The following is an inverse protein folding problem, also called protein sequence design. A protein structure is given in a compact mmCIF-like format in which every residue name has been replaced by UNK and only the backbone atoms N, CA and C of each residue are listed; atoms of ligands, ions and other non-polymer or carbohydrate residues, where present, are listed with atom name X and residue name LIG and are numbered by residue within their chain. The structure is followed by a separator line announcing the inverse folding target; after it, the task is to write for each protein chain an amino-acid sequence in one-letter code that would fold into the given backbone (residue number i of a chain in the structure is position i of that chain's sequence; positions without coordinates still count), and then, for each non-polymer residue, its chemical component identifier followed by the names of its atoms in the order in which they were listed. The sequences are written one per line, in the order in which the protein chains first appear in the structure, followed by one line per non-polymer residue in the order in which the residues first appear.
data_IF_729658426679
#
_entry.id   IF_729658426679
#
_cell.length_a   1.000
_cell.length_b   1.000
_cell.length_c   1.000
_cell.angle_alpha   90.00
_cell.angle_beta   90.00
_cell.angle_gamma   90.00
#
_symmetry.space_group_name_H-M   'P 1'
#
loop_
_entity.id
_entity.type
_entity.pdbx_description
1 polymer ?
#
# COMPACT_ATOMS: atom_id res chain seq x y z
N UNK A 1 -17.78 -17.27 -0.45
CA UNK A 1 -17.58 -17.63 -1.83
C UNK A 1 -15.85 -17.67 -1.84
N UNK A 2 -15.17 -18.35 -2.74
CA UNK A 2 -13.63 -18.64 -2.82
C UNK A 2 -13.16 -17.08 -3.33
N UNK A 3 -12.24 -15.94 -2.65
CA UNK A 3 -11.76 -14.92 -2.85
C UNK A 3 -10.51 -15.25 -4.05
N UNK A 4 -10.63 -14.22 -5.18
CA UNK A 4 -9.39 -14.27 -6.40
C UNK A 4 -8.43 -13.84 -5.55
N UNK A 5 -7.23 -14.64 -5.81
CA UNK A 5 -5.88 -14.50 -5.40
C UNK A 5 -5.67 -14.13 -6.11
N UNK A 6 -4.62 -12.60 -5.85
CA UNK A 6 -3.83 -12.07 -7.03
C UNK A 6 -2.19 -11.88 -6.58
N UNK A 7 -1.76 -11.95 -5.48
CA UNK A 7 -0.53 -12.58 -4.86
C UNK A 7 -0.79 -13.89 -4.33
N UNK A 8 0.58 -14.56 -4.70
CA UNK A 8 0.76 -15.74 -3.17
C UNK A 8 1.68 -15.70 -3.63
N UNK A 9 2.31 -16.13 -2.12
CA UNK A 9 3.73 -16.40 -1.98
C UNK A 9 3.81 -18.18 -1.05
N UNK A 10 5.30 -18.91 -1.32
CA UNK A 10 5.44 -20.10 -1.35
C UNK A 10 6.92 -20.11 -0.74
N UNK A 11 7.24 -20.60 0.36
CA UNK A 11 8.15 -20.48 0.84
C UNK A 11 9.33 -19.23 1.48
N UNK A 12 8.27 -18.09 1.32
CA UNK A 12 8.94 -17.15 1.11
C UNK A 12 10.13 -16.37 2.28
N UNK A 13 11.23 -16.33 1.54
CA UNK A 13 12.35 -16.10 2.83
C UNK A 13 13.49 -14.72 2.39
N UNK A 14 13.79 -14.00 3.14
CA UNK A 14 14.39 -13.08 2.60
C UNK A 14 15.45 -13.27 3.64
N UNK A 15 16.95 -12.52 3.07
CA UNK A 15 17.81 -12.65 3.86
C UNK A 15 19.30 -11.83 3.76
N UNK A 16 19.67 -11.15 4.87
CA UNK A 16 20.88 -9.73 4.26
C UNK A 16 21.80 -10.31 4.74
N UNK A 17 23.28 -10.18 4.13
CA UNK A 17 24.22 -10.54 4.54
C UNK A 17 24.84 -9.00 5.57
N UNK A 18 25.00 -9.07 7.01
CA UNK A 18 25.70 -7.76 7.36
C UNK A 18 26.73 -7.98 8.28
N UNK A 19 28.06 -7.14 7.71
CA UNK A 19 29.14 -7.78 8.43
C UNK A 19 29.77 -9.25 7.81
N UNK A 20 29.58 -10.11 7.11
CA UNK A 20 29.68 -11.20 6.56
C UNK A 20 28.64 -12.40 8.10
N UNK A 21 27.97 -11.63 8.55
CA UNK A 21 26.77 -12.75 9.28
C UNK A 21 25.45 -12.71 8.23
N UNK A 22 24.41 -13.91 8.17
CA UNK A 22 22.97 -13.78 7.61
C UNK A 22 22.03 -13.16 8.78
N UNK A 23 21.14 -12.30 8.48
CA UNK A 23 20.53 -11.87 9.50
C UNK A 23 18.92 -12.12 8.40
N UNK A 24 18.31 -13.56 8.66
CA UNK A 24 17.48 -13.56 8.37
C UNK A 24 15.91 -12.84 9.13
N UNK A 25 15.39 -11.87 8.01
CA UNK A 25 14.26 -11.38 7.94
C UNK A 25 13.34 -11.68 7.88
N UNK A 26 12.64 -12.46 6.83
CA UNK A 26 11.66 -12.65 6.12
C UNK A 26 12.00 -14.51 6.51
N UNK A 27 11.00 -15.47 7.15
CA UNK A 27 11.50 -16.77 7.22
C UNK A 27 10.58 -17.99 6.75
N UNK A 28 10.18 -18.53 5.91
CA UNK A 28 9.51 -19.79 4.87
C UNK A 28 8.19 -18.88 5.33
N UNK A 29 7.70 -17.97 4.47
CA UNK A 29 6.30 -17.31 5.03
C UNK A 29 5.20 -17.61 3.36
N UNK A 30 4.09 -18.15 3.80
CA UNK A 30 3.15 -18.42 2.81
C UNK A 30 2.01 -18.05 3.45
N UNK A 31 1.26 -16.95 2.25
CA UNK A 31 0.69 -16.17 2.12
C UNK A 31 -0.12 -16.04 0.77
N UNK A 32 -1.65 -15.53 1.55
CA UNK A 32 -2.29 -14.69 -0.17
C UNK A 32 -2.46 -13.44 0.02
N UNK A 33 -2.65 -12.37 -0.80
CA UNK A 33 -3.65 -11.58 -1.05
C UNK A 33 -4.22 -11.70 -2.11
N UNK A 34 -5.93 -11.26 -1.81
CA UNK A 34 -6.64 -10.96 -2.46
C UNK A 34 -7.52 -10.04 -3.03
N UNK A 35 -7.71 -10.28 -4.15
CA UNK A 35 -8.61 -9.35 -4.89
C UNK A 35 -9.59 -8.37 -4.21
N UNK A 36 -8.96 -6.94 -4.42
CA UNK A 36 -9.97 -6.00 -3.92
C UNK A 36 -9.95 -5.93 -2.45
N UNK A 37 -9.25 -6.83 -1.48
CA UNK A 37 -8.90 -6.80 -0.04
C UNK A 37 -8.06 -5.31 -0.01
N UNK A 38 -7.98 -4.71 1.17
CA UNK A 38 -7.39 -3.77 1.73
C UNK A 38 -6.65 -4.88 3.06
N UNK A 39 -5.45 -5.47 2.73
CA UNK A 39 -4.93 -6.04 3.83
C UNK A 39 -3.65 -5.18 4.34
N UNK A 40 -4.01 -5.16 5.81
CA UNK A 40 -2.54 -4.35 6.76
C UNK A 40 -1.86 -5.22 7.30
N UNK A 41 -0.65 -5.24 7.17
CA UNK A 41 0.48 -5.68 7.81
C UNK A 41 1.35 -5.09 9.02
N UNK A 42 0.74 -5.52 9.79
CA UNK A 42 1.09 -4.96 11.30
C UNK A 42 2.12 -5.88 11.79
N UNK A 43 2.97 -5.36 13.43
CA UNK A 43 4.21 -6.01 13.78
C UNK A 43 4.94 -5.21 14.55
N UNK A 44 5.83 -5.21 15.33
CA UNK A 44 6.97 -4.62 15.76
C UNK A 44 8.21 -3.87 14.74
N UNK A 45 8.70 -3.02 14.95
CA UNK A 45 9.90 -2.25 14.89
C UNK A 45 10.79 -3.68 14.31
N UNK A 46 11.08 -3.54 13.33
CA UNK A 46 12.12 -4.87 12.47
C UNK A 46 11.57 -5.87 12.53
N UNK A 47 10.52 -6.16 12.68
CA UNK A 47 9.51 -7.34 12.39
C UNK A 47 10.33 -7.92 10.52
N UNK A 48 10.15 -6.86 9.65
CA UNK A 48 10.48 -7.42 8.65
C UNK A 48 9.22 -6.93 7.28
N UNK A 49 8.29 -5.93 8.19
CA UNK A 49 7.19 -5.42 7.62
C UNK A 49 7.12 -5.06 5.93
N UNK A 50 8.22 -4.00 5.79
CA UNK A 50 8.44 -3.06 4.59
C UNK A 50 9.52 -4.55 3.82
N UNK A 51 10.17 -4.79 4.06
CA UNK A 51 10.80 -5.81 3.34
C UNK A 51 10.04 -6.72 2.91
N UNK A 52 8.67 -7.71 3.22
CA UNK A 52 7.83 -8.35 2.63
C UNK A 52 6.92 -7.08 1.85
N UNK A 53 6.74 -6.39 2.41
CA UNK A 53 5.92 -5.40 1.40
C UNK A 53 7.05 -5.30 0.03
N UNK A 54 7.95 -4.85 0.25
CA UNK A 54 9.75 -4.69 -1.07
C UNK A 54 9.30 -5.81 -1.75
N UNK A 55 9.04 -6.94 -0.98
CA UNK A 55 9.33 -8.41 -1.96
C UNK A 55 8.08 -8.98 -2.62
N UNK A 56 6.70 -8.72 -1.92
CA UNK A 56 5.49 -9.01 -2.60
C UNK A 56 5.63 -8.02 -3.65
N UNK A 57 6.01 -6.94 -3.99
CA UNK A 57 5.89 -5.81 -5.17
C UNK A 57 6.78 -6.07 -6.31
N UNK A 58 7.81 -6.87 -5.70
CA UNK A 58 9.14 -7.28 -6.79
C UNK A 58 9.94 -5.79 -7.21
N UNK A 59 10.17 -5.24 -6.02
CA UNK A 59 11.38 -3.98 -5.83
C UNK A 59 12.13 -4.76 -5.21
N UNK A 60 12.56 -5.85 -4.56
CA UNK A 60 13.30 -6.52 -3.76
C UNK A 60 12.99 -7.78 -3.75
N UNK A 61 13.73 -9.06 -4.59
CA UNK A 61 14.23 -10.47 -4.47
C UNK A 61 13.75 -10.53 -3.42
N UNK A 62 13.11 -12.21 -3.39
CA UNK A 62 13.53 -13.18 -2.17
C UNK A 62 14.45 -14.12 -2.65
N UNK A 63 15.12 -14.56 -1.21
CA UNK A 63 16.73 -15.17 -0.91
C UNK A 63 16.30 -16.68 -1.54
N UNK A 64 14.56 -17.08 -1.01
CA UNK A 64 14.37 -18.32 -1.40
C UNK A 64 12.43 -18.53 -1.18
N UNK A 65 12.25 -19.13 -2.17
CA UNK A 65 10.67 -19.12 -2.19
C UNK A 65 10.24 -18.78 -3.62
N UNK A 66 9.01 -18.32 -3.79
CA UNK A 66 8.33 -18.24 -4.87
C UNK A 66 7.10 -16.44 -4.41
N UNK A 67 6.98 -16.02 -5.80
CA UNK A 67 6.00 -15.46 -5.17
C UNK A 67 5.63 -14.87 -6.90
N UNK A 68 3.57 -15.46 -6.73
CA UNK A 68 3.01 -14.94 -7.89
C UNK A 68 2.41 -14.41 -8.31
N UNK A 69 2.01 -13.23 -9.28
CA UNK A 69 0.79 -13.00 -9.15
C UNK A 69 -0.06 -13.40 -10.44
N UNK A 70 -1.93 -13.36 -9.69
CA UNK A 70 -2.56 -14.37 -10.73
C UNK A 70 -2.03 -15.38 -11.03
N UNK A 71 -1.85 -16.36 -10.62
CA UNK A 71 -0.70 -17.33 -11.10
C UNK A 71 0.70 -17.36 -11.88
N UNK A 72 0.88 -16.24 -12.12
CA UNK A 72 2.02 -15.96 -13.36
C UNK A 72 3.46 -15.28 -11.90
N UNK A 73 4.21 -16.31 -12.30
CA UNK A 73 5.58 -16.33 -11.20
C UNK A 73 6.23 -15.47 -11.56
N UNK A 74 6.84 -14.14 -10.37
CA UNK A 74 7.70 -12.92 -10.79
C UNK A 74 9.15 -13.19 -10.12
N UNK A 75 9.11 -14.13 -9.32
CA UNK A 75 10.54 -14.79 -8.79
C UNK A 75 11.76 -14.61 -9.73
N UNK A 76 11.05 -15.59 -10.46
CA UNK A 76 12.03 -16.00 -11.82
C UNK A 76 12.79 -14.52 -12.75
N UNK A 77 11.78 -13.44 -12.87
CA UNK A 77 12.12 -12.49 -13.66
C UNK A 77 13.37 -11.89 -13.27
N UNK A 78 14.24 -11.15 -13.94
CA UNK A 78 15.44 -10.42 -14.30
C UNK A 78 15.01 -8.94 -13.86
N UNK A 79 15.83 -8.13 -13.30
CA UNK A 79 15.55 -6.97 -12.97
C UNK A 79 15.06 -5.54 -14.17
N UNK A 80 15.28 -6.00 -15.25
CA UNK A 80 14.28 -5.33 -16.45
C UNK A 80 12.82 -6.01 -16.43
N UNK A 81 12.56 -6.86 -16.36
CA UNK A 81 11.70 -7.62 -16.72
C UNK A 81 10.52 -7.10 -15.25
N UNK A 82 11.12 -6.89 -13.95
CA UNK A 82 10.61 -6.81 -13.37
C UNK A 82 10.14 -5.00 -13.09
N UNK A 83 11.16 -4.42 -13.36
CA UNK A 83 10.79 -3.13 -13.80
C UNK A 83 9.52 -2.71 -14.82
N UNK A 84 9.47 -3.63 -15.51
CA UNK A 84 7.99 -4.00 -16.28
C UNK A 84 6.61 -4.33 -16.19
N UNK A 85 7.23 -5.33 -15.22
CA UNK A 85 6.10 -5.88 -14.33
C UNK A 85 5.50 -4.63 -13.42
N UNK A 86 6.65 -3.70 -12.65
CA UNK A 86 6.10 -3.12 -11.77
C UNK A 86 5.02 -1.93 -12.20
N UNK A 87 5.63 -1.50 -13.47
CA UNK A 87 5.15 -0.16 -13.81
C UNK A 87 3.74 -0.75 -14.21
N UNK A 88 3.33 -1.70 -14.79
CA UNK A 88 1.77 -2.37 -15.03
C UNK A 88 1.02 -2.52 -13.94
N UNK A 89 1.77 -3.17 -12.86
CA UNK A 89 0.65 -4.68 -12.08
C UNK A 89 0.70 -3.71 -10.45
N UNK A 90 1.58 -2.42 -10.19
CA UNK A 90 2.36 -2.23 -8.82
C UNK A 90 2.07 -0.42 -9.03
N UNK A 91 1.12 -0.15 -7.63
CA UNK A 91 1.47 1.37 -7.48
C UNK A 91 2.02 1.46 -6.13
N UNK A 92 2.73 2.59 -5.62
CA UNK A 92 3.78 2.85 -4.67
C UNK A 92 2.97 3.96 -3.85
N UNK A 93 2.96 3.59 -2.72
CA UNK A 93 2.56 5.38 -1.60
C UNK A 93 3.35 4.86 -0.45
N UNK A 94 4.69 5.51 -0.25
CA UNK A 94 6.06 5.75 0.55
C UNK A 94 5.60 6.80 1.63
N UNK A 95 5.86 6.51 3.22
CA UNK A 95 6.36 7.63 4.08
C UNK A 95 6.74 9.14 3.39
N UNK A 96 8.57 8.63 3.16
CA UNK A 96 8.71 9.50 1.75
C UNK A 96 8.04 9.58 0.33
N UNK A 97 7.73 10.68 0.19
CA UNK A 97 6.71 11.04 -0.88
C UNK A 97 7.49 10.37 -2.32
N UNK A 98 8.71 10.91 -2.29
CA UNK A 98 9.48 10.34 -3.41
C UNK A 98 9.29 10.65 -4.98
N UNK A 99 8.44 12.13 -4.75
CA UNK A 99 8.10 12.81 -6.22
C UNK A 99 9.64 13.07 -6.48
N UNK A 100 9.60 13.45 -7.93
CA UNK A 100 10.54 14.28 -8.94
C UNK A 100 10.84 15.42 -8.71
N UNK A 101 11.95 16.05 -7.70
CA UNK A 101 11.57 17.59 -7.12
C UNK A 101 11.83 18.53 -9.08
N UNK A 102 12.33 18.35 -9.66
CA UNK A 102 12.33 18.84 -11.19
C UNK A 102 11.17 18.49 -11.84
N UNK A 103 10.13 18.24 -11.33
CA UNK A 103 8.89 17.90 -12.35
C UNK A 103 8.12 18.47 -11.49
N UNK A 104 7.21 18.90 -12.17
CA UNK A 104 5.22 19.56 -11.45
C UNK A 104 4.75 18.10 -11.20
N UNK A 105 4.05 18.50 -10.27
CA UNK A 105 2.95 17.02 -10.00
C UNK A 105 2.43 16.73 -11.28
N UNK A 106 1.65 17.65 -11.87
CA UNK A 106 1.31 16.73 -13.41
C UNK A 106 2.30 15.83 -13.87
N UNK A 107 3.25 16.81 -13.76
CA UNK A 107 4.53 15.81 -15.36
C UNK A 107 4.69 14.56 -14.10
N UNK A 108 4.79 14.44 -12.72
CA UNK A 108 5.35 13.40 -12.18
C UNK A 108 4.11 12.29 -12.26
N UNK A 109 3.11 12.73 -12.28
CA UNK A 109 1.63 11.58 -12.88
C UNK A 109 1.81 11.16 -14.32
N UNK A 110 2.11 12.27 -14.94
CA UNK A 110 2.27 11.99 -16.53
C UNK A 110 3.52 10.74 -17.04
N UNK A 111 4.65 11.28 -16.65
CA UNK A 111 5.78 10.71 -16.67
C UNK A 111 5.81 8.84 -16.14
N UNK A 112 4.77 8.81 -15.08
CA UNK A 112 4.78 7.82 -14.97
C UNK A 112 3.67 6.76 -15.73
N UNK A 113 2.79 7.28 -16.19
CA UNK A 113 1.77 6.86 -17.13
C UNK A 113 2.48 6.24 -18.32
N UNK A 114 3.28 7.61 -19.21
CA UNK A 114 4.19 7.14 -20.26
C UNK A 114 4.82 6.05 -20.32
N UNK A 115 5.21 5.48 -19.20
CA UNK A 115 6.11 4.38 -19.28
C UNK A 115 5.48 2.56 -19.68
N UNK A 116 4.03 2.94 -19.51
CA UNK A 116 3.01 2.17 -20.10
C UNK A 116 2.67 1.98 -21.30
N UNK A 117 3.45 3.33 -22.36
CA UNK A 117 3.08 3.53 -23.50
C UNK A 117 1.52 4.17 -23.87
N UNK A 118 0.85 4.89 -22.63
CA UNK A 118 -0.21 5.69 -23.14
C UNK A 118 0.11 6.97 -23.46
N UNK A 119 -1.11 7.75 -24.19
CA UNK A 119 -0.35 8.83 -24.70
C UNK A 119 -0.47 9.90 -23.99
N UNK A 120 0.19 10.84 -23.84
CA UNK A 120 0.58 12.11 -22.87
C UNK A 120 -1.20 12.72 -22.95
N UNK A 121 -2.15 13.06 -23.66
CA UNK A 121 -3.01 13.69 -23.60
C UNK A 121 -4.24 12.49 -22.81
N UNK A 122 -4.04 11.62 -23.06
CA UNK A 122 -4.86 11.05 -22.35
C UNK A 122 -4.73 10.57 -20.75
N UNK A 123 -3.50 10.86 -20.23
CA UNK A 123 -2.42 10.66 -19.09
C UNK A 123 -3.14 12.02 -18.87
N UNK A 124 -3.35 13.11 -19.22
CA UNK A 124 -3.48 14.50 -18.24
C UNK A 124 -4.93 14.46 -18.13
N UNK A 125 -5.57 14.17 -19.01
CA UNK A 125 -7.38 14.21 -18.42
C UNK A 125 -7.25 13.15 -17.44
N UNK A 126 -6.65 12.11 -17.37
CA UNK A 126 -7.34 11.29 -16.22
C UNK A 126 -6.01 11.68 -15.10
N UNK A 127 -5.21 12.43 -14.91
CA UNK A 127 -4.25 13.03 -13.78
C UNK A 127 -5.19 13.73 -13.62
N UNK A 128 -5.82 14.81 -14.03
CA UNK A 128 -6.74 16.13 -13.93
C UNK A 128 -7.64 15.40 -12.96
N UNK A 129 -8.67 14.26 -13.57
CA UNK A 129 -9.69 13.81 -12.88
C UNK A 129 -9.41 12.90 -11.14
N UNK A 130 -7.82 12.55 -11.13
CA UNK A 130 -7.64 11.67 -10.01
C UNK A 130 -7.07 13.00 -9.01
N UNK A 131 -6.73 13.78 -9.89
CA UNK A 131 -6.42 15.10 -8.82
C UNK A 131 -7.61 15.85 -8.17
N UNK A 132 -8.53 16.03 -9.08
CA UNK A 132 -9.69 16.45 -8.20
C UNK A 132 -10.16 15.61 -7.45
N UNK A 133 -10.28 14.43 -7.29
CA UNK A 133 -10.80 13.13 -6.78
C UNK A 133 -9.92 12.90 -5.41
N UNK A 134 -8.67 13.35 -5.65
CA UNK A 134 -8.11 13.33 -4.05
C UNK A 134 -7.90 14.90 -3.36
N UNK A 135 -8.41 16.00 -3.88
CA UNK A 135 -8.61 17.16 -3.28
C UNK A 135 -7.74 18.32 -3.79
N UNK A 136 -6.64 18.11 -4.64
CA UNK A 136 -5.77 18.73 -5.19
C UNK A 136 -6.40 20.39 -6.03
N UNK A 137 -6.54 21.09 -5.71
CA UNK A 137 -6.74 22.42 -6.57
C UNK A 137 -5.92 22.83 -7.78
N UNK A 138 -6.37 23.00 -8.94
CA UNK A 138 -5.88 23.20 -10.06
C UNK A 138 -4.77 23.99 -9.81
N UNK A 139 -4.72 24.57 -9.26
CA UNK A 139 -3.87 25.95 -9.03
C UNK A 139 -2.38 25.03 -8.90
N UNK A 140 -2.69 23.98 -8.01
CA UNK A 140 -1.34 23.49 -7.65
C UNK A 140 -0.70 22.13 -8.38
N UNK A 141 -1.27 21.96 -9.78
CA UNK A 141 -1.20 21.16 -10.73
C UNK A 141 0.00 21.25 -11.50
N UNK A 142 0.56 22.41 -11.70
CA UNK A 142 1.74 23.05 -11.81
C UNK A 142 3.25 22.97 -10.99
N UNK A 143 2.73 22.85 -9.75
CA UNK A 143 3.70 23.57 -8.85
C UNK A 143 4.66 22.12 -8.83
N UNK A 144 5.93 22.62 -8.38
CA UNK A 144 6.84 21.22 -7.91
C UNK A 144 6.70 20.78 -6.73
N UNK A 145 7.37 20.21 -5.86
CA UNK A 145 6.99 19.10 -4.68
C UNK A 145 7.78 20.02 -3.67
N UNK A 146 8.38 20.97 -4.02
CA UNK A 146 9.07 21.46 -2.86
C UNK A 146 8.31 22.83 -2.36
N UNK A 147 7.05 23.26 -3.68
CA UNK A 147 6.29 24.13 -3.23
C UNK A 147 4.81 23.75 -2.48
N UNK A 148 4.97 22.29 -2.15
CA UNK A 148 3.48 21.88 -1.16
C UNK A 148 3.75 21.37 -0.42
N UNK A 149 2.33 21.58 0.75
CA UNK A 149 2.44 20.97 1.91
C UNK A 149 2.40 19.38 1.92
N UNK A 150 3.19 19.17 2.98
CA UNK A 150 3.47 17.44 3.18
C UNK A 150 2.26 16.66 2.71
N UNK A 151 0.70 17.03 3.24
CA UNK A 151 -0.40 16.37 2.87
C UNK A 151 -0.39 16.46 1.29
N UNK A 152 -0.59 17.58 0.50
CA UNK A 152 -0.71 17.85 -0.96
C UNK A 152 0.10 16.69 -1.64
N UNK A 153 1.41 17.02 -1.27
CA UNK A 153 2.57 16.19 -1.53
C UNK A 153 2.29 14.85 -1.72
N UNK A 154 1.44 13.85 -0.84
CA UNK A 154 1.33 12.74 0.16
C UNK A 154 0.22 12.07 -1.05
N UNK A 155 -1.06 13.54 -1.30
CA UNK A 155 -2.08 12.93 -2.32
C UNK A 155 -1.60 13.08 -3.87
N UNK A 156 -0.21 14.29 -4.52
CA UNK A 156 0.37 14.05 -5.57
C UNK A 156 0.69 12.67 -5.72
N UNK A 157 1.65 11.88 -4.26
CA UNK A 157 1.92 10.87 -5.01
C UNK A 157 1.03 9.63 -4.43
N UNK A 158 0.04 9.92 -4.62
CA UNK A 158 -1.53 8.74 -4.79
C UNK A 158 -1.86 8.54 -5.80
N UNK A 159 -1.99 9.75 -6.47
CA UNK A 159 -2.48 10.37 -8.02
C UNK A 159 -1.18 9.50 -9.01
N UNK A 160 0.13 9.57 -8.63
CA UNK A 160 0.89 9.06 -9.60
C UNK A 160 1.38 7.23 -9.16
N UNK A 161 0.46 6.59 -8.61
CA UNK A 161 0.81 5.64 -7.59
C UNK A 161 -0.66 4.69 -8.81
N UNK A 162 -1.77 5.40 -8.88
CA UNK A 162 -2.82 5.00 -9.42
C UNK A 162 -3.02 5.71 -10.75
N UNK A 163 -2.20 6.48 -11.27
CA UNK A 163 -2.33 6.36 -12.80
C UNK A 163 -2.23 5.03 -13.89
N UNK A 164 -1.21 4.42 -13.49
CA UNK A 164 -1.60 3.21 -14.43
C UNK A 164 -2.61 2.12 -14.19
N UNK A 165 -3.60 2.05 -13.28
CA UNK A 165 -4.86 1.14 -12.77
C UNK A 165 -4.03 -0.12 -12.50
N UNK A 166 -3.00 0.08 -11.43
CA UNK A 166 -2.21 -1.06 -11.06
C UNK A 166 -3.14 -2.22 -10.64
N UNK A 167 -2.63 -4.02 -10.14
CA UNK A 167 -3.73 -4.72 -9.68
C UNK A 167 -3.69 -4.51 -8.09
N UNK A 168 -2.64 -4.27 -7.84
CA UNK A 168 -2.06 -3.91 -6.19
C UNK A 168 -2.08 -2.10 -6.02
N UNK A 169 -1.93 -1.57 -4.62
CA UNK A 169 -1.12 -0.50 -4.24
C UNK A 169 -0.48 -1.04 -3.16
N UNK A 170 0.56 -0.91 -2.91
CA UNK A 170 1.67 -0.85 -1.62
C UNK A 170 1.97 0.45 -1.14
N UNK A 171 1.34 0.48 0.34
CA UNK A 171 1.69 1.63 0.89
C UNK A 171 2.90 1.19 2.08
N UNK A 172 3.63 1.69 2.05
CA UNK A 172 4.87 2.27 3.08
C UNK A 172 4.29 3.26 4.19
N UNK A 173 3.83 2.78 5.07
CA UNK A 173 3.61 3.61 6.44
C UNK A 173 3.03 5.26 5.53
N UNK A 174 2.27 4.81 4.67
CA UNK A 174 1.83 6.21 3.67
C UNK A 174 1.53 7.48 4.96
N UNK A 175 1.21 7.59 5.92
CA UNK A 175 0.49 8.37 7.21
C UNK A 175 1.59 9.25 7.88
N UNK A 176 2.89 7.99 8.00
CA UNK A 176 4.26 8.47 9.20
C UNK A 176 4.42 9.95 9.23
N UNK A 177 5.09 10.90 8.08
CA UNK A 177 5.31 12.19 8.62
C UNK A 177 4.19 12.61 8.30
N UNK A 178 2.69 12.60 8.25
CA UNK A 178 1.60 13.60 8.17
C UNK A 178 1.02 13.61 9.54
N UNK A 179 0.65 14.94 9.57
CA UNK A 179 0.18 15.67 11.07
C UNK A 179 -1.68 14.90 10.86
N UNK A 180 -2.77 15.00 11.92
CA UNK A 180 -3.80 13.88 11.66
C UNK A 180 -4.83 14.54 11.07
N UNK A 181 -5.04 15.70 10.15
CA UNK A 181 -5.79 16.02 9.77
C UNK A 181 -5.66 15.42 8.02
N UNK A 182 -4.24 15.59 7.70
CA UNK A 182 -3.65 14.90 6.72
C UNK A 182 -3.88 13.38 6.24
N UNK A 183 -3.25 12.99 7.58
CA UNK A 183 -3.42 11.41 7.69
C UNK A 183 -4.95 10.92 7.46
N UNK A 184 -5.80 11.79 7.92
CA UNK A 184 -7.28 11.03 7.58
C UNK A 184 -7.61 11.16 6.47
N UNK A 185 -7.16 12.43 5.89
CA UNK A 185 -7.77 12.13 4.31
C UNK A 185 -6.61 11.44 3.43
N UNK A 186 -6.10 11.15 3.76
CA UNK A 186 -5.12 10.14 2.96
C UNK A 186 -5.78 8.32 2.98
N UNK A 187 -5.83 8.44 4.50
CA UNK A 187 -6.85 7.50 4.67
C UNK A 187 -7.87 6.94 4.12
N UNK A 188 -8.58 8.08 3.93
CA UNK A 188 -10.32 8.34 3.44
C UNK A 188 -9.49 7.74 1.72
N UNK A 189 -8.66 8.37 1.26
CA UNK A 189 -8.66 8.36 -0.07
C UNK A 189 -8.47 6.47 -0.33
N UNK A 190 -7.37 6.09 0.26
CA UNK A 190 -7.13 4.68 0.06
C UNK A 190 -7.92 3.77 0.52
N UNK A 191 -8.88 4.23 1.49
CA UNK A 191 -10.60 3.85 1.67
C UNK A 191 -11.22 3.85 0.21
N UNK A 192 -11.83 4.55 -0.12
CA UNK A 192 -12.53 5.04 -1.60
C UNK A 192 -11.34 4.32 -2.59
N UNK A 193 -10.33 4.65 -2.88
CA UNK A 193 -9.95 3.71 -3.33
C UNK A 193 -10.11 2.08 -3.56
N UNK A 194 -10.30 1.68 -2.40
CA UNK A 194 -10.72 0.25 -2.34
C UNK A 194 -12.08 0.03 -2.16
N UNK A 195 -13.09 0.59 -1.69
CA UNK A 195 -14.09 0.56 -2.26
C UNK A 195 -14.63 0.61 -4.19
N UNK A 196 -13.41 1.32 -4.57
CA UNK A 196 -13.71 0.96 -6.33
C UNK A 196 -13.24 -0.36 -6.19
N UNK A 197 -12.72 -1.28 -5.71
CA UNK A 197 -12.08 -2.66 -5.62
C UNK A 197 -10.70 -2.86 -6.18
N UNK A 198 -10.02 -1.26 -5.82
CA UNK A 198 -8.44 -1.47 -5.69
C UNK A 198 -8.17 -2.16 -4.88
N UNK A 199 -6.77 -2.93 -4.74
CA UNK A 199 -6.16 -4.12 -3.97
C UNK A 199 -5.62 -3.06 -3.23
N UNK A 200 -5.55 -3.06 -2.00
CA UNK A 200 -4.34 -2.48 -1.40
C UNK A 200 -3.77 -3.30 -0.22
N UNK A 201 -2.51 -3.58 -0.38
CA UNK A 201 -1.38 -3.96 0.82
C UNK A 201 -0.82 -2.97 1.36
N UNK A 202 -1.29 -2.43 2.63
CA UNK A 202 -0.18 -1.27 3.43
C UNK A 202 0.69 -2.23 4.78
N UNK A 203 1.55 -0.84 5.27
CA UNK A 203 2.41 -1.72 6.23
C UNK A 203 2.09 -0.28 7.14
N UNK A 204 1.63 -0.49 8.03
CA UNK A 204 1.52 0.82 9.51
C UNK A 204 2.27 0.14 10.75
N UNK A 205 1.81 0.77 11.84
CA UNK A 205 2.21 0.89 12.85
C UNK A 205 1.60 1.41 13.73
N UNK A 206 -0.11 1.85 13.24
CA UNK A 206 -0.84 2.50 13.98
C UNK A 206 -2.41 1.74 13.68
N UNK A 207 -3.22 1.80 14.71
CA UNK A 207 -4.42 1.31 14.97
C UNK A 207 -5.61 2.17 14.01
N UNK A 208 -5.09 3.63 13.50
CA UNK A 208 -5.79 3.92 13.30
C UNK A 208 -5.81 3.43 11.68
N UNK A 209 -4.95 3.65 11.18
CA UNK A 209 -4.33 3.18 9.55
C UNK A 209 -5.02 1.99 9.55
N UNK A 210 -4.86 0.58 10.72
CA UNK A 210 -5.08 -0.79 10.48
C UNK A 210 -6.30 -0.92 10.41
N UNK A 211 -7.58 0.32 11.16
CA UNK A 211 -8.51 0.09 11.31
C UNK A 211 -9.28 0.16 9.56
N UNK A 212 -8.64 0.68 8.86
CA UNK A 212 -9.15 0.59 7.02
C UNK A 212 -9.33 -0.75 6.35
N UNK A 213 -7.92 -1.36 6.67
CA UNK A 213 -8.12 -2.68 6.58
C UNK A 213 -9.08 -3.87 6.84
N UNK A 214 -9.64 -4.62 5.68
CA UNK A 214 -10.21 -5.55 5.95
C UNK A 214 -10.13 -6.89 6.69
N UNK A 215 -8.40 -6.78 6.04
CA UNK A 215 -7.89 -7.91 6.84
C UNK A 215 -6.36 -7.38 7.51
N UNK A 216 -6.41 -8.13 8.75
CA UNK A 216 -4.68 -7.49 9.44
C UNK A 216 -4.09 -8.67 9.66
N UNK A 217 -2.79 -8.84 8.78
CA UNK A 217 -1.87 -10.08 9.31
C UNK A 217 -0.94 -9.12 10.25
N UNK A 218 -0.23 -9.95 11.55
CA UNK A 218 0.79 -9.48 12.34
C UNK A 218 2.00 -10.22 11.77
N UNK A 219 2.63 -9.52 11.90
CA UNK A 219 4.07 -10.07 10.97
C UNK A 219 5.10 -10.03 12.64
N UNK A 220 5.79 -11.18 13.05
CA UNK A 220 6.49 -11.19 14.36
C UNK A 220 7.14 -12.00 13.99
N UNK A 221 9.12 -11.88 14.42
CA UNK A 221 10.26 -12.35 13.82
C UNK A 221 10.59 -12.96 12.79
N UNK A 222 9.98 -11.89 11.41
CA UNK A 222 9.58 -12.81 10.34
C UNK A 222 9.02 -14.25 10.12
N UNK A 223 7.96 -14.02 10.59
CA UNK A 223 6.74 -15.13 10.46
C UNK A 223 5.11 -14.40 10.76
N UNK A 224 4.71 -14.76 10.05
CA UNK A 224 2.89 -14.51 10.63
C UNK A 224 2.56 -14.94 11.64
N UNK A 225 2.09 -14.26 12.11
CA UNK A 225 2.31 -14.92 14.17
C UNK A 225 0.89 -15.04 14.38
N UNK A 226 -0.23 -14.22 13.10
CA UNK A 226 -1.81 -15.06 13.26
C UNK A 226 -2.10 -13.55 12.32
N UNK A 227 -3.18 -14.08 12.03
CA UNK A 227 -4.50 -13.19 11.23
C UNK A 227 -5.62 -12.39 11.59
N UNK A 228 -6.46 -11.28 11.15
CA UNK A 228 -7.90 -11.66 11.69
C UNK A 228 -8.67 -11.11 10.25
N UNK A 229 -9.64 -11.31 10.18
CA UNK A 229 -10.87 -10.93 9.50
C UNK A 229 -11.78 -9.66 9.80
N UNK A 230 -11.39 -8.68 9.28
CA UNK A 230 -12.83 -7.42 9.97
C UNK A 230 -13.65 -7.30 8.82
N UNK A 231 -13.79 -7.64 7.51
CA UNK A 231 -14.80 -6.93 6.30
C UNK A 231 -14.84 -5.64 6.25
N UNK A 232 -15.59 -5.50 5.77
CA UNK A 232 -15.63 -3.85 4.88
C UNK A 232 -15.52 -3.24 6.47
N UNK A 233 -14.44 -1.78 5.74
CA UNK A 233 -14.49 -0.58 6.91
C UNK A 233 -15.79 0.09 6.70
N UNK A 234 -16.24 0.73 7.93
CA UNK A 234 -17.62 1.05 8.12
C UNK A 234 -17.56 2.47 8.70
N UNK A 235 -16.70 3.13 8.18
CA UNK A 235 -16.75 4.42 8.92
C UNK A 235 -15.84 4.62 10.52
N UNK A 236 -15.52 5.93 11.11
CA UNK A 236 -15.25 6.18 12.36
C UNK A 236 -16.15 5.39 13.40
N UNK A 237 -15.27 5.09 14.15
CA UNK A 237 -16.14 4.44 15.89
C UNK A 237 -16.83 5.66 16.61
N UNK A 238 -15.97 6.75 16.19
CA UNK A 238 -16.09 7.82 16.94
C UNK A 238 -16.76 9.13 16.74
N UNK A 239 -17.38 8.81 15.43
CA UNK A 239 -17.94 9.73 14.77
C UNK A 239 -20.04 9.51 14.97
N UNK A 240 -20.31 10.08 16.17
CA UNK A 240 -21.84 9.78 16.53
C UNK A 240 -23.13 10.02 15.21
N UNK A 241 -22.25 10.61 14.13
CA UNK A 241 -23.07 10.86 12.94
C UNK A 241 -22.69 9.56 11.60
N UNK A 242 -22.43 8.83 12.17
CA UNK A 242 -21.70 7.67 11.17
C UNK A 242 -22.68 6.46 11.12
N UNK A 243 -24.01 6.13 9.99
CA UNK A 243 -24.92 5.62 10.21
C UNK A 243 -24.66 3.87 10.67
N UNK A 244 -22.91 3.90 10.64
CA UNK A 244 -22.79 2.45 10.53
C UNK A 244 -22.14 2.30 11.90
N UNK A 245 -22.55 3.39 13.12
CA UNK A 245 -21.32 2.88 14.12
C UNK A 245 -21.05 2.22 15.09
N UNK A 246 -22.36 1.48 15.28
CA UNK A 246 -22.16 0.06 15.88
C UNK A 246 -21.43 -0.99 15.16
N UNK A 247 -20.97 -0.90 14.23
CA UNK A 247 -20.47 -1.80 13.30
C UNK A 247 -18.90 -1.31 13.20
N UNK A 248 -19.03 -0.17 13.69
CA UNK A 248 -17.49 0.52 13.43
C UNK A 248 -16.67 0.06 14.66
N UNK A 249 -17.96 0.25 15.84
CA UNK A 249 -17.18 0.16 17.16
C UNK A 249 -16.96 -1.33 17.44
N UNK A 250 -17.83 -2.15 17.35
CA UNK A 250 -17.49 -4.03 17.19
C UNK A 250 -16.37 -4.09 16.02
N UNK A 251 -15.82 -3.64 15.48
CA UNK A 251 -14.58 -3.72 14.55
C UNK A 251 -13.20 -3.34 15.13
N UNK A 252 -13.62 -2.14 15.79
CA UNK A 252 -12.74 -1.76 16.67
C UNK A 252 -12.14 -2.60 17.65
N UNK A 253 -13.09 -2.67 18.70
CA UNK A 253 -13.20 -3.74 19.99
C UNK A 253 -12.43 -5.01 19.55
N UNK A 254 -12.61 -5.71 18.17
CA UNK A 254 -12.12 -7.19 17.61
C UNK A 254 -10.39 -6.92 17.04
N UNK A 255 -10.17 -5.60 16.84
CA UNK A 255 -8.73 -5.10 16.27
C UNK A 255 -8.10 -4.86 17.42
N UNK A 256 -8.39 -4.18 18.45
CA UNK A 256 -7.72 -4.15 20.09
C UNK A 256 -7.55 -5.44 20.30
N UNK A 257 -8.81 -5.79 20.58
CA UNK A 257 -8.28 -7.50 21.35
C UNK A 257 -7.12 -8.13 20.40
N UNK A 258 -7.51 -8.11 19.09
CA UNK A 258 -6.55 -9.12 18.62
C UNK A 258 -4.89 -8.62 18.63
N UNK A 259 -4.92 -7.90 18.50
CA UNK A 259 -3.48 -6.77 19.00
C UNK A 259 -3.05 -7.10 20.41
N UNK A 260 -3.94 -6.64 21.54
CA UNK A 260 -3.61 -7.18 22.69
C UNK A 260 -3.28 -8.52 23.02
N UNK A 261 -3.59 -9.77 22.06
CA UNK A 261 -3.49 -10.92 21.40
C UNK A 261 -1.69 -11.15 21.48
N UNK A 262 -1.62 -10.05 20.38
CA UNK A 262 -0.15 -9.89 19.85
C UNK A 262 0.68 -9.58 20.42
N UNK A 263 0.28 -8.89 21.73
CA UNK A 263 0.91 -7.85 22.70
C UNK A 263 1.71 -6.60 22.24
N UNK A 264 1.03 -5.79 21.60
CA UNK A 264 0.94 -4.48 20.78
C UNK A 264 0.47 -3.46 21.93
#
# INVERSE_FOLDING_TARGET
MNKEVVIRTEKLSKSFSIGGKQQHVIKNLDMEIYKGDFTVIMGSSGAGKSTLLYALSGMDKPTLGSISYSGKEITSMNDDQLAVFRRKHCGFVFQQVHLVDSMSIMDNAISTGMLTGQKQKALKDKAEKLFERVGLQKDLWGKFPSQLSGGEAQRAAMVRAVINDPDVVFADEPTGALNSQNTENVLNILSGLNDEGQSIVMVTHTIKAAERGSRIIYLADGVISDEIELGEYAGDYKDESNPHIEKAKERHEKLKNFLQDMGW
#
